data_IF_674861705030
#
_entry.id   IF_674861705030
#
_cell.length_a   1.000
_cell.length_b   1.000
_cell.length_c   1.000
_cell.angle_alpha   90.00
_cell.angle_beta   90.00
_cell.angle_gamma   90.00
#
_symmetry.space_group_name_H-M   'P 1'
#
loop_
_entity.id
_entity.type
_entity.pdbx_description
1 polymer ?
#
# COMPACT_ATOMS: atom_id res chain seq x y z
N UNK A 1 -7.39 -22.19 13.57
CA UNK A 1 -7.36 -22.67 12.27
C UNK A 1 -6.46 -21.52 11.50
N UNK A 2 -5.85 -22.61 10.87
CA UNK A 2 -5.04 -21.45 9.78
C UNK A 2 -5.68 -20.46 8.64
N UNK A 3 -4.94 -19.00 8.77
CA UNK A 3 -6.02 -18.20 7.74
C UNK A 3 -5.82 -18.59 6.47
N UNK A 4 -6.94 -18.25 5.38
CA UNK A 4 -6.96 -18.50 4.63
C UNK A 4 -5.84 -17.68 3.21
N UNK A 5 -4.95 -16.95 3.75
CA UNK A 5 -4.05 -16.03 2.97
C UNK A 5 -3.55 -15.07 3.92
N UNK A 6 -2.02 -14.45 3.95
CA UNK A 6 -1.69 -13.64 4.77
C UNK A 6 -1.00 -12.26 3.66
N UNK A 7 -2.25 -11.07 4.42
CA UNK A 7 -2.02 -10.10 3.66
C UNK A 7 -1.72 -8.99 4.25
N UNK A 8 -0.95 -8.52 3.82
CA UNK A 8 0.27 -6.93 4.28
C UNK A 8 -0.05 -5.93 3.43
N UNK A 9 -0.70 -4.91 4.14
CA UNK A 9 -1.17 -3.35 3.94
C UNK A 9 0.29 -2.79 4.21
N UNK A 10 0.81 -2.11 2.96
CA UNK A 10 2.09 -0.90 3.24
C UNK A 10 1.46 -0.04 3.86
N UNK A 11 1.99 0.78 5.38
CA UNK A 11 1.62 2.28 5.81
C UNK A 11 3.28 2.87 5.83
N UNK A 12 4.10 2.32 5.13
CA UNK A 12 5.57 2.55 5.26
C UNK A 12 5.51 3.81 4.24
N UNK A 13 4.95 4.29 3.61
CA UNK A 13 5.54 5.10 1.97
C UNK A 13 4.49 6.07 1.62
N UNK A 14 4.37 6.81 2.83
CA UNK A 14 3.11 7.94 3.73
C UNK A 14 1.72 7.88 2.32
N UNK A 15 1.38 6.51 3.23
CA UNK A 15 0.44 6.00 2.47
C UNK A 15 -0.95 7.48 2.86
N UNK A 16 -1.91 7.99 1.84
CA UNK A 16 -2.79 8.97 2.04
C UNK A 16 -4.31 7.86 3.20
N UNK A 17 -4.20 6.87 3.02
CA UNK A 17 -5.20 6.38 3.69
C UNK A 17 -4.88 4.98 4.43
N UNK A 18 -5.42 5.06 5.88
CA UNK A 18 -4.78 3.88 6.82
C UNK A 18 -5.61 2.67 7.07
N UNK A 19 -5.24 1.41 7.14
CA UNK A 19 -6.23 0.37 8.25
C UNK A 19 -5.86 0.40 9.67
N UNK A 20 -5.53 1.85 10.33
CA UNK A 20 -5.51 1.60 12.01
C UNK A 20 -6.68 3.11 12.06
N UNK A 21 -7.54 2.67 12.68
CA UNK A 21 -8.57 4.01 12.71
C UNK A 21 -7.77 5.17 13.81
N UNK A 22 -7.13 4.84 14.62
CA UNK A 22 -6.46 5.91 15.12
C UNK A 22 -4.89 6.41 14.74
N UNK A 23 -4.79 6.49 13.21
CA UNK A 23 -3.77 6.48 12.82
C UNK A 23 -4.68 7.77 11.47
N UNK A 24 -5.66 7.13 10.95
CA UNK A 24 -6.76 8.14 10.45
C UNK A 24 -7.05 8.81 10.76
N UNK A 25 -7.59 8.97 12.06
CA UNK A 25 -7.86 10.18 12.90
C UNK A 25 -6.67 11.42 12.99
N UNK A 26 -6.04 10.99 13.19
CA UNK A 26 -4.54 11.84 13.10
C UNK A 26 -4.49 12.45 11.69
N UNK A 27 -4.55 11.75 10.68
CA UNK A 27 -4.35 11.98 9.08
C UNK A 27 -5.42 13.25 9.31
N UNK A 28 -6.95 12.70 9.14
CA UNK A 28 -7.83 13.54 9.19
C UNK A 28 -9.08 13.92 10.40
N UNK A 29 -8.79 14.18 10.98
CA UNK A 29 -9.37 14.93 12.41
C UNK A 29 -10.90 14.74 12.08
N UNK A 30 -10.81 15.70 11.29
CA UNK A 30 -12.85 15.87 10.74
C UNK A 30 -13.51 15.00 10.40
N UNK A 31 -12.82 13.99 9.71
CA UNK A 31 -13.29 13.02 8.73
C UNK A 31 -12.40 11.96 9.13
N UNK A 32 -12.47 11.09 9.63
CA UNK A 32 -11.45 10.35 10.00
C UNK A 32 -11.86 9.15 8.65
N UNK A 33 -13.35 8.88 8.52
CA UNK A 33 -13.50 7.45 7.72
C UNK A 33 -12.79 8.07 6.32
N UNK A 34 -13.04 9.06 5.61
CA UNK A 34 -11.86 9.33 4.49
C UNK A 34 -10.26 9.68 4.22
N UNK A 35 -10.06 9.02 5.40
CA UNK A 35 -8.88 8.61 5.18
C UNK A 35 -8.18 7.32 5.64
N UNK A 36 -9.47 6.29 5.58
CA UNK A 36 -9.49 5.11 6.24
C UNK A 36 -10.16 3.63 5.72
N UNK A 37 -9.07 2.46 5.79
CA UNK A 37 -9.01 1.16 5.28
C UNK A 37 -10.22 0.01 5.87
N UNK A 38 -10.37 0.85 7.44
CA UNK A 38 -10.29 -0.28 8.21
C UNK A 38 -11.69 -0.47 8.23
N UNK A 39 -12.42 -0.56 7.25
CA UNK A 39 -13.76 -1.31 6.97
C UNK A 39 -13.48 -2.38 6.10
N UNK A 40 -12.09 -2.06 5.49
CA UNK A 40 -11.87 -3.32 4.15
C UNK A 40 -11.08 -4.42 4.93
N UNK A 41 -10.18 -3.92 5.81
CA UNK A 41 -9.55 -4.58 6.41
C UNK A 41 -10.43 -5.56 7.67
N UNK A 42 -11.12 -4.81 7.81
CA UNK A 42 -12.06 -5.74 8.84
C UNK A 42 -13.24 -6.60 7.86
N UNK A 43 -13.14 -6.44 6.96
CA UNK A 43 -14.09 -7.36 6.10
C UNK A 43 -13.31 -8.36 5.38
N UNK A 44 -11.90 -8.51 5.06
CA UNK A 44 -10.65 -9.13 4.82
C UNK A 44 -10.42 -10.03 5.95
N UNK A 45 -10.59 -9.83 7.00
CA UNK A 45 -10.42 -10.44 8.54
C UNK A 45 -11.58 -11.22 8.84
N UNK A 46 -13.15 -11.36 8.27
CA UNK A 46 -14.31 -11.79 8.62
C UNK A 46 -14.23 -12.47 7.28
N UNK A 47 -13.57 -12.44 6.01
CA UNK A 47 -14.20 -13.31 5.34
C UNK A 47 -12.38 -14.53 5.58
N UNK A 48 -11.88 -14.81 6.62
CA UNK A 48 -10.69 -15.65 6.94
C UNK A 48 -9.12 -15.43 6.88
N UNK A 49 -8.56 -14.10 6.26
CA UNK A 49 -7.31 -13.73 5.90
C UNK A 49 -6.87 -13.05 7.09
N UNK A 50 -5.42 -13.10 7.05
CA UNK A 50 -5.01 -12.38 8.46
C UNK A 50 -4.34 -11.22 7.33
N UNK A 51 -4.40 -10.22 8.57
CA UNK A 51 -4.09 -8.94 7.40
C UNK A 51 -3.44 -8.25 8.44
N UNK A 52 -2.19 -7.53 8.21
CA UNK A 52 -0.64 -7.57 9.09
C UNK A 52 -0.94 -6.20 8.26
N UNK A 53 0.03 -5.00 8.93
CA UNK A 53 0.41 -3.64 8.64
C UNK A 53 2.02 -3.50 8.77
N UNK A 54 2.71 -2.80 7.37
CA UNK A 54 3.51 -2.37 7.45
C UNK A 54 3.84 -1.19 7.57
N UNK A 55 4.41 -1.04 8.90
CA UNK A 55 4.01 0.67 9.28
C UNK A 55 5.62 1.37 8.92
N UNK A 56 6.74 0.63 9.18
CA UNK A 56 7.54 1.19 9.23
C UNK A 56 8.69 0.47 8.26
N UNK A 57 10.05 0.94 7.81
CA UNK A 57 10.97 -0.19 7.79
C UNK A 57 10.99 -0.02 5.79
N UNK A 58 11.97 -1.14 5.23
CA UNK A 58 11.74 -1.12 3.68
C UNK A 58 11.39 -2.52 3.54
N UNK A 59 10.33 -2.34 2.36
CA UNK A 59 9.77 -3.70 1.98
C UNK A 59 10.82 -4.71 1.17
N UNK A 60 11.24 -5.64 1.76
CA UNK A 60 12.60 -6.34 2.12
C UNK A 60 11.72 -8.24 1.58
N UNK A 61 12.78 -8.68 0.72
CA UNK A 61 12.67 -10.18 0.80
C UNK A 61 12.28 -11.12 2.28
N UNK A 62 12.57 -10.42 3.28
CA UNK A 62 12.80 -10.85 5.06
C UNK A 62 11.29 -10.84 5.26
N UNK A 63 10.87 -9.54 4.95
CA UNK A 63 9.69 -9.05 5.43
C UNK A 63 7.98 -9.55 4.80
N UNK A 64 8.42 -9.61 3.39
CA UNK A 64 7.72 -10.60 2.40
C UNK A 64 7.58 -12.12 2.51
N UNK A 65 8.71 -12.53 3.13
CA UNK A 65 8.90 -14.25 3.56
C UNK A 65 7.45 -14.86 3.84
N UNK A 66 6.65 -14.25 4.78
CA UNK A 66 5.43 -14.42 5.13
C UNK A 66 4.31 -13.76 5.05
N UNK A 67 4.35 -13.36 3.34
CA UNK A 67 3.52 -13.09 3.12
C UNK A 67 2.41 -13.50 1.79
N UNK A 68 1.28 -13.81 1.74
CA UNK A 68 0.42 -14.48 0.49
C UNK A 68 0.15 -12.96 -0.29
N UNK A 69 -0.29 -11.79 0.03
CA UNK A 69 -0.88 -10.74 -0.93
C UNK A 69 0.03 -9.44 -0.18
N UNK A 70 0.89 -8.75 -1.05
CA UNK A 70 0.74 -7.41 -0.71
C UNK A 70 -0.05 -6.15 -1.05
N UNK A 71 -0.35 -5.09 -0.34
CA UNK A 71 -1.21 -3.92 -0.52
C UNK A 71 -0.48 -2.92 -0.58
N UNK A 72 0.05 -2.39 -1.69
CA UNK A 72 0.06 -1.16 -1.58
C UNK A 72 -0.90 0.26 -1.68
N UNK A 73 -1.64 0.68 -0.80
CA UNK A 73 -2.16 1.91 -1.60
C UNK A 73 -1.68 2.51 -1.56
N UNK A 74 -2.76 3.84 -2.06
CA UNK A 74 -2.02 5.12 -2.85
C UNK A 74 -1.23 5.89 -1.56
N UNK A 75 0.13 6.17 -2.51
CA UNK A 75 1.24 7.05 -1.45
C UNK A 75 1.40 8.70 -2.22
N UNK A 76 1.41 9.57 -1.38
CA UNK A 76 1.69 10.99 -1.92
C UNK A 76 2.43 11.70 -1.06
N UNK A 77 3.15 12.83 -2.03
CA UNK A 77 4.17 14.11 -1.09
C UNK A 77 2.61 14.68 0.03
N UNK A 78 3.54 15.45 1.17
CA UNK A 78 2.55 16.05 1.80
C UNK A 78 1.82 17.49 0.96
N UNK A 79 2.85 17.79 0.17
CA UNK A 79 1.82 18.92 -0.01
C UNK A 79 0.48 18.72 -0.99
N UNK A 80 0.35 17.43 -1.16
CA UNK A 80 -1.18 17.21 -2.07
C UNK A 80 -2.12 16.51 -0.91
N UNK A 81 -1.60 15.63 0.13
CA UNK A 81 -2.66 14.79 1.29
C UNK A 81 -1.91 14.90 2.09
N UNK A 82 -2.83 14.47 3.15
CA UNK A 82 -2.82 14.30 4.68
C UNK A 82 -1.80 12.64 4.51
N UNK A 83 -1.03 12.59 4.69
CA UNK A 83 -0.15 10.86 4.65
C UNK A 83 -0.26 10.57 6.17
N UNK A 84 0.24 9.14 6.09
CA UNK A 84 0.85 8.21 7.68
C UNK A 84 1.98 8.84 8.01
N UNK A 85 2.98 9.99 6.90
CA UNK A 85 4.32 10.93 7.74
C UNK A 85 5.25 10.02 7.26
N UNK A 86 5.23 8.53 6.77
CA UNK A 86 6.49 7.82 7.26
C UNK A 86 6.60 7.88 5.92
N UNK A 87 8.53 7.28 6.09
CA UNK A 87 9.25 7.17 5.14
C UNK A 87 9.21 8.27 3.93
N UNK A 88 9.16 7.63 2.55
CA UNK A 88 8.98 8.42 1.15
C UNK A 88 7.67 7.69 0.84
N UNK A 89 7.44 8.60 -0.83
CA UNK A 89 6.04 8.39 -1.23
C UNK A 89 6.64 6.95 -2.19
N UNK A 90 7.89 7.15 -2.43
CA UNK A 90 9.06 6.36 -3.58
C UNK A 90 8.89 5.03 -2.92
N UNK A 91 8.88 3.96 -3.51
CA UNK A 91 9.71 2.86 -3.39
C UNK A 91 11.16 2.55 -3.97
N UNK A 92 11.71 2.70 -3.16
CA UNK A 92 13.60 2.09 -3.28
C UNK A 92 13.60 1.26 -4.22
N UNK A 93 14.34 1.03 -5.11
CA UNK A 93 14.82 0.38 -6.12
C UNK A 93 15.20 -1.12 -5.71
N UNK A 94 15.50 -1.46 -4.52
CA UNK A 94 15.68 -2.49 -3.76
C UNK A 94 14.21 -3.32 -3.30
N UNK A 95 13.59 -1.99 -2.67
CA UNK A 95 11.94 -2.71 -2.32
C UNK A 95 11.34 -3.20 -4.10
N UNK A 96 11.63 -1.76 -4.98
CA UNK A 96 11.23 -2.91 -6.49
C UNK A 96 11.30 -3.84 -6.99
N UNK A 97 12.89 -4.23 -6.64
CA UNK A 97 13.31 -5.81 -6.85
C UNK A 97 12.46 -6.71 -5.81
N UNK A 98 12.52 -6.40 -4.66
CA UNK A 98 12.26 -7.05 -3.61
C UNK A 98 10.30 -7.13 -4.38
N UNK A 99 9.78 -6.69 -4.37
CA UNK A 99 8.36 -6.61 -4.18
C UNK A 99 8.64 -7.40 -6.34
N UNK A 100 9.38 -7.46 -7.01
CA UNK A 100 9.08 -8.18 -7.93
C UNK A 100 9.63 -9.54 -7.89
N UNK A 101 10.61 -10.20 -7.19
CA UNK A 101 10.93 -11.14 -6.44
C UNK A 101 9.55 -12.16 -5.87
N UNK A 102 9.12 -11.04 -4.93
CA UNK A 102 7.94 -11.47 -4.36
C UNK A 102 6.72 -12.33 -5.17
N UNK A 103 6.77 -11.32 -6.06
CA UNK A 103 5.48 -11.45 -7.28
C UNK A 103 5.86 -13.15 -8.02
N UNK A 104 7.06 -13.25 -8.37
CA UNK A 104 8.12 -14.04 -9.43
C UNK A 104 7.77 -15.58 -8.75
N UNK A 105 7.55 -15.18 -7.49
CA UNK A 105 7.65 -16.57 -6.63
C UNK A 105 6.43 -16.95 -6.35
N UNK A 106 4.80 -16.34 -6.79
CA UNK A 106 4.09 -16.71 -6.52
C UNK A 106 3.07 -15.61 -5.74
N UNK A 107 3.56 -14.51 -4.99
CA UNK A 107 2.61 -13.84 -4.14
C UNK A 107 2.39 -13.15 -4.92
N UNK A 108 0.76 -12.22 -4.53
CA UNK A 108 -0.39 -11.73 -4.99
C UNK A 108 0.20 -10.07 -5.09
N UNK A 109 -0.11 -9.25 -5.74
CA UNK A 109 0.07 -7.79 -6.00
C UNK A 109 -1.26 -7.10 -5.93
N UNK A 110 -1.61 -6.34 -5.16
CA UNK A 110 -2.87 -4.92 -4.99
C UNK A 110 -2.34 -3.64 -5.07
N UNK A 111 -2.18 -2.90 -6.10
CA UNK A 111 -1.75 -1.50 -6.13
C UNK A 111 -2.91 -0.81 -6.09
N UNK A 112 -3.04 0.15 -5.13
CA UNK A 112 -4.16 0.71 -5.49
C UNK A 112 -3.78 2.08 -6.10
N UNK A 113 -3.75 2.61 -7.37
CA UNK A 113 -3.60 4.00 -7.41
C UNK A 113 -4.93 4.78 -8.06
N UNK A 114 -4.51 6.32 -7.95
CA UNK A 114 -5.43 7.24 -8.03
C UNK A 114 -5.02 7.48 -9.55
N UNK A 115 -6.42 8.51 -9.87
CA UNK A 115 -6.21 9.21 -11.01
C UNK A 115 -4.66 10.38 -11.16
N UNK A 116 -4.78 10.88 -12.48
CA UNK A 116 -3.64 11.75 -12.25
C UNK A 116 -2.83 11.47 -11.30
N UNK A 117 -1.74 10.07 -11.46
CA UNK A 117 -0.79 9.35 -10.79
C UNK A 117 0.40 10.42 -10.46
N UNK A 118 0.89 10.55 -11.59
CA UNK A 118 2.15 11.40 -11.71
C UNK A 118 2.57 12.55 -10.78
N UNK A 119 1.65 13.16 -10.19
CA UNK A 119 1.70 14.04 -9.41
C UNK A 119 1.72 14.18 -8.22
N UNK A 120 1.52 13.07 -7.47
CA UNK A 120 1.66 12.71 -6.38
C UNK A 120 3.10 12.29 -5.40
N UNK A 121 4.11 12.43 -6.63
CA UNK A 121 5.55 12.16 -6.32
C UNK A 121 5.78 10.48 -5.97
N UNK A 122 4.67 10.00 -5.84
CA UNK A 122 5.12 8.47 -5.71
C UNK A 122 5.75 7.37 -7.54
N UNK A 123 5.68 6.27 -6.86
CA UNK A 123 6.43 5.94 -8.33
C UNK A 123 5.76 4.45 -8.56
N UNK A 124 4.16 4.03 -7.75
CA UNK A 124 3.50 2.76 -8.19
C UNK A 124 3.41 2.55 -9.57
N UNK A 125 3.59 4.23 -10.56
CA UNK A 125 2.89 3.23 -11.94
C UNK A 125 4.60 2.76 -12.64
N UNK A 126 6.11 3.04 -12.32
CA UNK A 126 6.96 2.57 -12.31
C UNK A 126 6.94 0.96 -12.17
N UNK A 127 6.32 0.61 -10.58
CA UNK A 127 6.22 -0.60 -10.67
C UNK A 127 5.42 -1.52 -11.22
N UNK A 128 4.23 -1.08 -11.61
CA UNK A 128 3.30 -1.51 -12.12
C UNK A 128 3.69 -1.76 -13.99
N UNK A 129 5.06 -0.86 -14.44
CA UNK A 129 5.43 -1.32 -16.05
C UNK A 129 6.11 -2.56 -15.58
N UNK A 130 6.69 -3.21 -14.54
CA UNK A 130 7.31 -4.23 -14.80
C UNK A 130 6.71 -5.55 -14.77
N UNK A 131 5.07 -5.14 -14.73
CA UNK A 131 4.43 -6.63 -15.02
C UNK A 131 3.05 -6.09 -16.25
N UNK A 132 3.83 -5.30 -17.18
CA UNK A 132 3.02 -4.82 -18.22
C UNK A 132 1.90 -4.41 -18.39
N UNK A 133 1.59 -3.35 -16.85
CA UNK A 133 0.60 -2.72 -16.41
C UNK A 133 1.00 -0.96 -16.94
N UNK A 134 0.07 -0.52 -17.46
CA UNK A 134 0.42 1.09 -17.40
C UNK A 134 -0.22 1.87 -16.96
N UNK A 135 -0.22 2.72 -15.94
CA UNK A 135 -1.00 3.18 -15.14
C UNK A 135 -1.49 5.27 -15.85
N UNK A 136 -2.61 5.14 -16.63
CA UNK A 136 -2.59 6.68 -17.41
C UNK A 136 -2.62 7.54 -16.64
N UNK A 137 -1.95 8.83 -16.87
CA UNK A 137 -2.39 9.83 -16.16
C UNK A 137 -2.83 10.84 -16.68
N UNK A 138 -3.77 10.90 -17.92
CA UNK A 138 -4.34 11.51 -18.38
C UNK A 138 -6.04 11.69 -17.84
N UNK A 139 -6.23 12.53 -17.45
CA UNK A 139 -8.19 13.05 -16.98
C UNK A 139 -8.93 13.16 -18.19
N UNK A 140 -10.18 12.74 -18.70
CA UNK A 140 -10.83 12.33 -19.59
C UNK A 140 -12.05 13.57 -19.37
#
# INVERSE_FOLDING_TARGET
MRPLARVLVDESHRQAWSTRPEVAARMNPVNPADASYAIAASAAVRAGLAVAVHAEGPLDDTRLSDVDVLVLPHSADDVWEHTTGVGSPRLTSDELDAIQRFVAAGGGLVILAETEQAKYGNNLADLASHFGITIDTCTV
#
